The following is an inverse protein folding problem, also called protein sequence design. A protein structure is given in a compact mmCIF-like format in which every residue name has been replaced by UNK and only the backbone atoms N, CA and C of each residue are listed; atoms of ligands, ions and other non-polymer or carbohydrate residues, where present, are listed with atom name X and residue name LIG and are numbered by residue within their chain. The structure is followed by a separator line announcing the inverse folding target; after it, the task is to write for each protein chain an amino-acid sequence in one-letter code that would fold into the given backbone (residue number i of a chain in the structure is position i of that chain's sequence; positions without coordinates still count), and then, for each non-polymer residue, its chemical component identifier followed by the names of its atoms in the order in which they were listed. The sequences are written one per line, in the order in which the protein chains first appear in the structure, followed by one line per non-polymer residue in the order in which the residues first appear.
data_IF_011452940978
#
_entry.id   IF_011452940978
#
_cell.length_a   1.000
_cell.length_b   1.000
_cell.length_c   1.000
_cell.angle_alpha   90.00
_cell.angle_beta   90.00
_cell.angle_gamma   90.00
#
_symmetry.space_group_name_H-M   'P 1'
#
loop_
_entity.id
_entity.type
_entity.pdbx_description
1 polymer ?
#
# COMPACT_ATOMS: atom_id res chain seq x y z
N UNK A 1 -1.85 -11.84 -3.41
CA UNK A 1 -2.18 -10.59 -3.86
C UNK A 1 -0.88 -10.26 -4.70
N UNK A 2 -1.16 -9.03 -5.99
CA UNK A 2 -0.85 -8.65 -7.11
C UNK A 2 -0.42 -6.92 -7.23
N UNK A 3 0.58 -6.63 -7.52
CA UNK A 3 1.02 -4.97 -7.77
C UNK A 3 1.51 -5.13 -9.06
N UNK A 4 0.64 -3.83 -9.96
CA UNK A 4 0.39 -3.48 -11.33
C UNK A 4 1.68 -2.35 -10.66
N UNK A 5 2.69 -1.65 -11.28
CA UNK A 5 3.72 -0.54 -11.16
C UNK A 5 3.05 0.45 -11.99
N UNK A 6 3.10 0.06 -13.06
CA UNK A 6 2.53 0.88 -14.17
C UNK A 6 1.01 1.70 -13.88
N UNK A 7 0.13 0.77 -13.51
CA UNK A 7 -1.31 1.29 -13.36
C UNK A 7 -1.36 1.85 -12.05
N UNK A 8 -0.14 1.39 -10.81
CA UNK A 8 -0.01 1.88 -9.87
C UNK A 8 -1.17 1.08 -9.16
N UNK A 9 -1.15 0.36 -8.50
CA UNK A 9 -2.98 -0.68 -8.63
C UNK A 9 -2.27 -2.18 -8.01
N UNK A 10 -3.21 -1.98 -6.95
CA UNK A 10 -2.77 -3.74 -5.81
C UNK A 10 -4.63 -4.79 -6.74
N UNK A 11 -3.82 -5.50 -6.50
CA UNK A 11 -5.20 -6.38 -6.89
C UNK A 11 -5.17 -7.86 -5.78
N UNK A 12 -6.70 -8.34 -5.82
CA UNK A 12 -6.11 -10.15 -5.32
C UNK A 12 -5.69 -10.81 -6.19
N UNK A 13 -5.48 -12.25 -5.64
CA UNK A 13 -4.95 -12.90 -6.40
C UNK A 13 -6.11 -13.61 -7.33
N UNK A 14 -7.06 -12.92 -7.39
CA UNK A 14 -8.35 -13.49 -7.86
C UNK A 14 -8.67 -12.42 -9.08
N UNK A 15 -7.61 -11.10 -9.34
CA UNK A 15 -7.64 -10.30 -9.65
C UNK A 15 -8.64 -8.99 -9.86
N UNK A 16 -9.57 -8.99 -8.52
CA UNK A 16 -10.32 -7.76 -7.93
C UNK A 16 -9.22 -6.82 -7.88
N UNK A 17 -9.80 -5.50 -7.82
CA UNK A 17 -9.12 -4.41 -7.59
C UNK A 17 -9.00 -4.29 -5.86
N UNK A 18 -7.50 -4.23 -5.25
CA UNK A 18 -8.15 -3.92 -3.80
C UNK A 18 -8.11 -2.47 -3.70
N UNK A 19 -7.00 -1.38 -4.62
CA UNK A 19 -6.48 0.11 -4.50
C UNK A 19 -5.66 0.52 -5.38
N UNK A 20 -6.31 1.77 -5.81
CA UNK A 20 -5.10 2.82 -6.51
C UNK A 20 -4.77 3.19 -5.64
N UNK A 21 -2.60 2.96 -5.95
CA UNK A 21 -1.75 3.94 -4.77
C UNK A 21 -1.92 5.68 -5.64
N UNK A 22 -2.22 6.07 -5.14
CA UNK A 22 -1.98 7.99 -5.14
C UNK A 22 -1.48 8.61 -4.07
N UNK A 23 -0.58 9.60 -4.36
CA UNK A 23 -0.26 10.42 -3.26
C UNK A 23 0.44 11.84 -4.30
N UNK A 24 -0.69 12.68 -4.06
CA UNK A 24 -0.63 13.97 -4.55
C UNK A 24 0.70 14.89 -4.30
N UNK A 25 1.71 14.25 -3.03
CA UNK A 25 2.85 15.20 -2.81
C UNK A 25 3.83 13.89 -2.97
N UNK A 26 4.03 13.34 -3.64
CA UNK A 26 5.01 12.06 -4.06
C UNK A 26 5.69 11.74 -3.24
N UNK A 27 5.86 11.77 -1.67
CA UNK A 27 6.41 11.10 -0.69
C UNK A 27 6.88 9.84 -1.08
N UNK A 28 8.40 9.98 -0.14
CA UNK A 28 9.34 8.43 -0.52
C UNK A 28 8.70 8.06 1.18
N UNK A 29 9.02 6.60 1.11
CA UNK A 29 8.85 6.00 2.69
C UNK A 29 10.12 6.45 3.80
N UNK A 30 11.33 6.76 2.99
CA UNK A 30 12.19 7.49 3.69
C UNK A 30 12.27 8.63 4.45
N UNK A 31 11.41 9.37 3.63
CA UNK A 31 11.09 10.96 4.15
C UNK A 31 9.56 11.02 5.01
N UNK A 32 9.19 9.64 5.69
CA UNK A 32 8.03 9.87 6.13
C UNK A 32 8.60 9.52 7.91
N UNK A 33 7.85 10.44 8.64
CA UNK A 33 8.41 10.11 10.84
C UNK A 33 7.85 8.42 10.69
N UNK A 34 8.48 8.00 11.48
CA UNK A 34 8.37 6.97 12.48
C UNK A 34 6.84 7.20 13.60
N UNK A 35 5.94 5.85 13.09
CA UNK A 35 4.67 5.94 13.62
C UNK A 35 4.61 4.86 14.98
N UNK A 36 4.70 3.22 14.49
CA UNK A 36 5.09 2.21 15.10
C UNK A 36 6.07 1.34 14.05
N UNK A 37 6.29 -0.25 14.44
CA UNK A 37 6.93 -1.19 13.51
C UNK A 37 6.39 -1.40 12.37
N UNK A 38 5.37 -1.32 11.97
CA UNK A 38 4.43 -1.34 10.60
C UNK A 38 4.39 -0.65 9.53
N UNK A 39 4.33 1.32 10.22
CA UNK A 39 3.68 2.20 9.53
C UNK A 39 4.52 3.06 9.98
N UNK A 40 4.61 4.18 9.33
CA UNK A 40 4.73 5.89 9.05
C UNK A 40 4.20 6.48 9.07
N UNK A 41 4.30 8.04 9.75
CA UNK A 41 3.21 8.83 9.59
C UNK A 41 3.90 10.06 8.64
N UNK A 42 2.60 10.55 7.46
CA UNK A 42 3.08 11.13 6.49
C UNK A 42 2.69 13.20 6.89
N UNK A 43 3.79 13.81 7.53
CA UNK A 43 3.54 14.60 8.16
C UNK A 43 3.04 15.55 7.14
N UNK A 44 2.97 15.86 5.86
CA UNK A 44 2.84 16.60 5.10
C UNK A 44 0.91 16.41 4.72
N UNK A 45 0.45 15.40 5.09
CA UNK A 45 -1.14 15.25 4.66
C UNK A 45 -1.75 14.57 6.14
N UNK A 46 -0.69 14.61 7.12
CA UNK A 46 -1.04 13.97 8.14
C UNK A 46 -1.78 12.34 8.92
N UNK A 47 -1.78 12.02 7.23
CA UNK A 47 -2.25 10.18 7.18
C UNK A 47 -1.21 9.65 7.72
N UNK A 48 -1.15 8.10 8.47
CA UNK A 48 -0.74 6.84 8.54
C UNK A 48 -0.42 6.12 6.99
N UNK A 49 0.82 5.70 6.94
CA UNK A 49 1.15 4.78 5.36
C UNK A 49 1.76 3.33 6.01
N UNK A 50 0.79 2.93 5.81
CA UNK A 50 0.86 1.17 6.50
C UNK A 50 2.19 0.37 5.57
N UNK A 51 2.69 -0.29 5.40
CA UNK A 51 3.52 -0.75 4.79
C UNK A 51 2.70 -2.36 4.49
N UNK A 52 2.78 -2.68 3.34
CA UNK A 52 1.59 -3.92 3.05
C UNK A 52 2.98 -5.01 3.35
N UNK A 53 4.10 -5.24 3.43
CA UNK A 53 5.19 -6.35 3.75
C UNK A 53 4.37 -7.25 4.71
N UNK A 54 4.11 -6.74 5.79
CA UNK A 54 3.22 -7.00 7.47
C UNK A 54 1.47 -7.69 7.11
N UNK A 55 1.00 -7.44 5.91
CA UNK A 55 -0.41 -7.76 5.99
C UNK A 55 -0.28 -9.07 4.88
N UNK A 56 -1.06 -9.72 5.20
CA UNK A 56 -2.08 -10.62 4.12
C UNK A 56 -3.04 -10.15 3.37
N UNK A 57 -3.39 -10.64 2.21
CA UNK A 57 -4.38 -10.23 1.16
C UNK A 57 -5.54 -9.72 2.18
N UNK A 58 -6.18 -10.64 3.01
CA UNK A 58 -7.26 -10.80 3.15
C UNK A 58 -7.27 -9.03 4.44
N UNK A 59 -6.73 -9.09 5.14
CA UNK A 59 -6.04 -7.94 6.06
C UNK A 59 -6.24 -6.79 5.26
N UNK A 60 -5.39 -6.62 4.40
CA UNK A 60 -5.21 -5.23 3.48
C UNK A 60 -6.72 -5.25 2.73
N UNK A 61 -7.30 -6.21 2.62
CA UNK A 61 -8.94 -6.23 1.69
C UNK A 61 -9.81 -5.61 2.57
N UNK A 62 -9.62 -6.28 3.85
CA UNK A 62 -10.46 -5.50 4.71
C UNK A 62 -9.93 -3.81 6.07
N UNK A 63 -8.69 -3.69 5.65
CA UNK A 63 -8.26 -2.22 6.26
C UNK A 63 -8.78 -1.35 5.30
N UNK A 64 -8.99 -1.86 3.69
CA UNK A 64 -9.26 -0.91 2.27
C UNK A 64 -10.90 -0.90 2.19
N UNK A 65 -11.74 -2.08 2.74
CA UNK A 65 -12.82 -1.32 3.23
C UNK A 65 -13.54 -0.64 3.95
N UNK A 66 -12.91 -1.21 5.19
CA UNK A 66 -13.41 0.12 6.14
C UNK A 66 -12.63 1.65 5.93
N UNK A 67 -11.43 1.81 5.43
CA UNK A 67 -10.81 3.21 5.18
C UNK A 67 -10.59 3.01 3.77
N UNK A 68 -10.93 3.34 2.70
CA UNK A 68 -10.86 3.28 1.26
C UNK A 68 -9.44 4.17 0.86
N UNK A 69 -9.28 5.35 1.82
CA UNK A 69 -8.44 6.86 1.71
C UNK A 69 -6.92 6.08 2.17
N UNK A 70 -7.19 4.60 3.01
CA UNK A 70 -5.63 4.25 3.88
C UNK A 70 -4.54 4.45 2.89
N UNK A 71 -3.25 5.54 3.38
CA UNK A 71 -1.87 4.82 2.19
C UNK A 71 -1.47 3.93 2.96
N UNK A 72 -0.91 2.83 1.44
CA UNK A 72 0.36 2.20 1.93
C UNK A 72 1.08 2.20 1.25
N UNK A 73 2.08 1.55 1.82
CA UNK A 73 3.71 1.15 1.27
C UNK A 73 3.53 0.05 0.29
N UNK A 74 3.93 -0.32 -0.80
CA UNK A 74 4.39 -1.45 -1.21
C UNK A 74 5.68 -1.57 -1.57
N UNK A 75 6.71 -2.35 -1.84
CA UNK A 75 7.65 -2.76 -2.06
C UNK A 75 7.61 -3.67 -3.54
N UNK A 76 8.66 -3.38 -4.51
CA UNK A 76 8.65 -4.53 -5.73
C UNK A 76 9.38 -5.62 -5.09
N UNK A 77 10.03 -5.72 -3.74
CA UNK A 77 10.34 -6.91 -3.43
C UNK A 77 10.10 -8.14 -2.10
N UNK A 78 9.10 -6.95 -1.82
CA UNK A 78 8.25 -7.99 -0.55
C UNK A 78 7.70 -9.39 -0.73
N UNK A 79 7.98 -10.47 -0.41
CA UNK A 79 7.76 -11.58 -0.88
C UNK A 79 5.85 -12.36 -0.52
N UNK A 80 5.06 -11.20 -0.11
CA UNK A 80 3.84 -11.52 -0.26
C UNK A 80 2.65 -10.87 -1.88
N UNK A 81 3.75 -10.02 -2.21
CA UNK A 81 2.89 -9.68 -3.29
C UNK A 81 4.12 -10.29 -4.95
N UNK A 82 2.85 -10.49 -5.92
CA UNK A 82 3.44 -10.55 -6.89
C UNK A 82 3.47 -8.96 -8.47
N UNK A 83 4.73 -8.94 -8.86
CA UNK A 83 4.42 -7.88 -9.73
C UNK A 83 3.93 -8.01 -11.01
N UNK A 84 2.83 -7.37 -11.73
CA UNK A 84 2.34 -8.29 -13.06
C UNK A 84 2.38 -6.77 -13.86
N UNK A 85 2.15 -7.16 -14.88
CA UNK A 85 3.00 -6.15 -15.89
C UNK A 85 1.51 -6.16 -16.92
N UNK A 86 0.42 -6.67 -16.70
CA UNK A 86 -0.90 -6.65 -17.78
C UNK A 86 -1.35 -5.68 -17.63
#
# INVERSE_FOLDING_TARGET
MKFNPIKKALYTDSDKLIKKLHCPYKKQWDNLSDYDEKSKKCLTCNEVVVDTQFLSEKELVKMVKENPDVCVKVDLLQDNIRVVTI
#
